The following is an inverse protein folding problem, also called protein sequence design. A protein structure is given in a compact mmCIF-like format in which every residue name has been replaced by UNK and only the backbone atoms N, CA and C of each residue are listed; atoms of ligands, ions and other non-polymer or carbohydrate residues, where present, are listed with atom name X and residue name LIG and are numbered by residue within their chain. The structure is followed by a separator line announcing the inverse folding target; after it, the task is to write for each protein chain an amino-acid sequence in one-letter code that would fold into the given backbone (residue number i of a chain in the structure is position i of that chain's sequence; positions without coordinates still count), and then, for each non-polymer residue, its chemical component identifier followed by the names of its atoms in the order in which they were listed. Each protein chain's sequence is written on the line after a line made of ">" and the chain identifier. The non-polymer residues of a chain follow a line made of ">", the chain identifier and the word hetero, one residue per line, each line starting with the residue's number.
data_IF_686842432292
#
_entry.id   IF_686842432292
#
_cell.length_a   1.000
_cell.length_b   1.000
_cell.length_c   1.000
_cell.angle_alpha   90.00
_cell.angle_beta   90.00
_cell.angle_gamma   90.00
#
_symmetry.space_group_name_H-M   'P 1'
#
loop_
_entity.id
_entity.type
_entity.pdbx_description
1 polymer ?
#
# COMPACT_ATOMS: atom_id res chain seq x y z
N UNK A 1 -9.10 8.80 -9.67
CA UNK A 1 -9.39 8.82 -8.32
C UNK A 1 -9.61 9.85 -7.67
N UNK A 2 -8.70 11.04 -8.55
CA UNK A 2 -8.95 12.23 -8.42
C UNK A 2 -9.04 13.59 -9.40
N UNK A 3 -10.57 13.25 -9.74
CA UNK A 3 -11.26 13.58 -11.02
C UNK A 3 -11.58 15.40 -11.12
N UNK A 4 -12.02 15.44 -9.42
CA UNK A 4 -12.44 16.26 -8.76
C UNK A 4 -11.74 17.56 -8.13
N UNK A 5 -10.09 17.03 -8.51
CA UNK A 5 -8.83 18.26 -7.73
C UNK A 5 -9.57 18.37 -6.45
N UNK A 6 -9.84 18.20 -5.83
CA UNK A 6 -9.91 18.67 -4.38
C UNK A 6 -8.80 19.15 -3.46
N UNK A 7 -8.79 20.22 -3.54
CA UNK A 7 -7.28 20.48 -2.54
C UNK A 7 -7.41 19.70 -0.89
N UNK A 8 -6.43 19.03 -1.01
CA UNK A 8 -6.48 18.49 0.70
C UNK A 8 -6.89 17.15 0.55
N UNK A 9 -7.50 16.53 -0.26
CA UNK A 9 -7.68 14.70 -0.51
C UNK A 9 -7.10 14.30 -1.14
N UNK A 10 -5.59 14.39 -0.64
CA UNK A 10 -4.62 13.49 -1.15
C UNK A 10 -4.62 12.11 -1.18
N UNK A 11 -3.69 10.91 -1.32
CA UNK A 11 -3.91 9.74 -0.88
C UNK A 11 -3.52 9.39 1.13
N UNK A 12 -3.77 10.64 1.70
CA UNK A 12 -4.09 10.39 2.98
C UNK A 12 -5.32 9.32 3.41
N UNK A 13 -6.42 10.05 1.95
CA UNK A 13 -7.59 9.96 2.15
C UNK A 13 -7.66 8.34 1.95
N UNK A 14 -6.63 7.73 1.70
CA UNK A 14 -6.59 5.73 1.29
C UNK A 14 -7.25 5.07 2.52
N UNK A 15 -6.15 5.96 3.50
CA UNK A 15 -6.95 5.08 4.98
C UNK A 15 -8.40 4.59 5.37
N UNK A 16 -9.17 6.04 4.90
CA UNK A 16 -10.45 5.76 5.48
C UNK A 16 -11.27 5.16 4.67
N UNK A 17 -10.72 5.47 3.09
CA UNK A 17 -11.37 4.16 2.34
C UNK A 17 -11.13 2.64 2.40
N UNK A 18 -9.94 2.26 2.75
CA UNK A 18 -9.28 1.28 3.80
C UNK A 18 -10.35 0.48 4.91
N UNK A 19 -10.63 1.61 5.51
CA UNK A 19 -11.99 1.33 6.37
C UNK A 19 -13.32 0.84 6.13
N UNK A 20 -13.52 1.44 4.86
CA UNK A 20 -14.85 0.94 4.45
C UNK A 20 -14.63 -0.14 3.24
N UNK A 21 -13.56 -0.38 2.65
CA UNK A 21 -13.51 -1.10 1.53
C UNK A 21 -12.26 -2.30 1.54
N UNK A 22 -11.56 -2.71 2.44
CA UNK A 22 -10.65 -3.48 2.63
C UNK A 22 -10.28 -4.19 2.52
N UNK A 23 -10.83 -4.77 1.24
CA UNK A 23 -10.39 -5.69 0.16
C UNK A 23 -9.97 -5.04 -1.47
N UNK A 24 -10.51 -3.92 -1.36
CA UNK A 24 -10.07 -2.95 -2.41
C UNK A 24 -9.15 -2.00 -2.15
N UNK A 25 -8.84 -1.10 -0.87
CA UNK A 25 -7.82 -0.26 -0.42
C UNK A 25 -7.13 -0.58 0.13
N UNK A 26 -5.62 -1.13 -0.01
CA UNK A 26 -4.33 -1.10 0.93
C UNK A 26 -4.42 -0.20 2.11
N UNK A 27 -3.77 -0.16 3.03
CA UNK A 27 -3.35 1.17 4.10
C UNK A 27 -2.47 1.72 3.60
N UNK A 28 -2.57 2.45 3.86
CA UNK A 28 -1.27 3.67 3.01
C UNK A 28 -0.24 4.89 4.45
N UNK A 29 0.77 4.30 4.68
CA UNK A 29 1.47 5.04 5.05
C UNK A 29 3.11 5.15 4.83
N UNK A 30 4.00 6.05 5.48
CA UNK A 30 5.49 5.85 5.20
C UNK A 30 6.15 4.83 5.72
N UNK A 31 5.65 3.99 6.32
CA UNK A 31 6.50 2.94 6.52
C UNK A 31 5.96 1.90 5.23
N UNK A 32 4.91 1.38 4.98
CA UNK A 32 4.56 0.82 4.09
C UNK A 32 5.02 0.99 2.90
N UNK A 33 5.31 2.10 2.35
CA UNK A 33 5.59 2.87 0.93
C UNK A 33 7.37 2.71 1.03
N UNK A 34 8.02 2.58 2.25
CA UNK A 34 9.39 1.95 2.37
C UNK A 34 9.53 0.91 2.60
N UNK A 35 8.71 -0.41 2.74
CA UNK A 35 8.58 -1.92 2.87
C UNK A 35 8.24 -1.92 0.91
N UNK A 36 7.60 -1.77 1.01
CA UNK A 36 7.10 -1.58 -0.83
C UNK A 36 8.07 -1.34 -1.79
N UNK A 37 9.01 -0.55 -1.77
CA UNK A 37 10.03 0.05 -2.02
C UNK A 37 11.47 -0.97 -2.24
N UNK A 38 11.50 -1.52 -0.11
CA UNK A 38 12.58 -2.04 -0.15
C UNK A 38 12.29 -4.18 -0.43
N UNK A 39 11.01 -4.26 -0.62
CA UNK A 39 10.95 -5.41 -1.54
C UNK A 39 11.38 -5.48 -3.05
N UNK A 40 11.24 -4.07 -3.80
CA UNK A 40 11.58 -3.86 -5.28
C UNK A 40 10.21 -4.13 -6.14
N UNK A 41 9.06 -3.98 -5.63
CA UNK A 41 8.06 -4.16 -5.81
C UNK A 41 7.42 -2.57 -6.58
N UNK A 42 8.18 -1.83 -6.13
CA UNK A 42 8.17 -0.36 -6.56
C UNK A 42 9.07 0.32 -8.06
N UNK A 43 8.67 1.00 -8.57
CA UNK A 43 9.27 2.21 -9.64
C UNK A 43 10.41 3.02 -8.17
N UNK A 44 11.86 3.23 -8.23
CA UNK A 44 12.62 4.18 -7.36
C UNK A 44 11.80 5.00 -6.98
N UNK A 45 10.65 6.08 -7.71
CA UNK A 45 10.44 7.29 -7.10
C UNK A 45 8.97 7.47 -6.85
N UNK A 46 8.43 6.45 -6.26
CA UNK A 46 6.99 6.70 -5.02
C UNK A 46 7.12 8.03 -4.55
N UNK A 47 6.08 8.86 -4.96
CA UNK A 47 6.39 10.30 -3.73
C UNK A 47 5.15 10.01 -2.83
N UNK A 48 5.19 9.85 -1.79
CA UNK A 48 4.45 10.24 -0.59
C UNK A 48 3.25 11.44 -1.01
N UNK A 49 1.61 11.09 -1.51
CA UNK A 49 0.95 12.12 -1.61
C UNK A 49 0.49 12.43 -2.74
N UNK A 50 0.96 11.35 -3.81
CA UNK A 50 0.86 11.17 -5.28
C UNK A 50 -0.40 10.20 -5.25
N UNK A 51 -1.84 10.19 -5.71
CA UNK A 51 -2.37 9.63 -6.38
C UNK A 51 -2.19 8.42 -7.21
N UNK A 52 -1.38 9.06 -8.55
CA UNK A 52 -0.77 8.27 -9.62
C UNK A 52 0.29 7.13 -8.75
N UNK A 53 0.92 7.39 -7.56
CA UNK A 53 1.40 6.45 -7.30
C UNK A 53 1.01 5.61 -6.21
N UNK A 54 -0.40 6.23 -5.96
CA UNK A 54 -0.79 5.41 -4.65
C UNK A 54 -1.83 3.93 -5.08
N UNK A 55 -2.32 4.45 -6.29
CA UNK A 55 -3.27 3.92 -7.86
C UNK A 55 -2.10 2.53 -8.33
N UNK A 56 -0.96 2.88 -8.62
CA UNK A 56 0.17 2.30 -8.99
C UNK A 56 0.69 0.95 -7.90
N UNK A 57 0.66 1.13 -6.73
CA UNK A 57 1.26 0.75 -5.43
C UNK A 57 -0.12 -0.26 -4.93
N UNK A 58 -1.41 0.80 -5.03
CA UNK A 58 -2.10 -0.56 -4.80
C UNK A 58 -2.44 -1.46 -5.76
N UNK A 59 -2.20 -1.06 -7.40
CA UNK A 59 -2.36 -2.31 -7.84
C UNK A 59 -1.18 -3.45 -8.06
N UNK A 60 -0.27 -3.20 -7.49
CA UNK A 60 1.07 -3.97 -7.11
C UNK A 60 0.96 -4.67 -6.16
N UNK A 61 0.36 -4.09 -5.17
CA UNK A 61 -0.21 -5.17 -3.79
C UNK A 61 -1.39 -6.37 -4.54
N UNK A 62 -2.30 -5.57 -4.77
CA UNK A 62 -3.34 -6.52 -4.69
C UNK A 62 -3.07 -7.86 -5.89
N UNK A 63 -2.19 -7.13 -6.58
CA UNK A 63 -1.63 -8.79 -7.57
C UNK A 63 -0.49 -10.14 -6.49
N UNK A 64 -0.09 -9.09 -5.82
CA UNK A 64 0.94 -9.83 -4.88
C UNK A 64 0.42 -10.61 -3.90
N UNK A 65 -1.22 -9.91 -3.65
CA UNK A 65 -1.55 -10.72 -2.24
C UNK A 65 -2.33 -11.39 -3.03
N UNK A 66 -2.84 -11.54 -4.09
CA UNK A 66 -3.28 -12.46 -5.13
C UNK A 66 -2.42 -13.83 -5.64
N UNK A 67 -1.91 -13.49 -5.99
CA UNK A 67 -0.40 -14.22 -6.06
C UNK A 67 0.45 -15.69 -4.58
N UNK A 68 -0.32 -14.79 -3.12
CA UNK A 68 -0.55 -15.25 -2.09
C UNK A 68 -1.28 -15.60 -0.99
N UNK A 69 -2.72 -15.77 -2.15
CA UNK A 69 -3.70 -16.03 -1.10
C UNK A 69 -3.81 -17.30 -0.31
N UNK A 70 -2.78 -18.02 -0.14
CA UNK A 70 -2.84 -19.07 -0.06
C UNK A 70 -2.11 -18.92 1.69
N UNK A 71 -1.60 -17.81 1.57
CA UNK A 71 -0.59 -17.56 2.73
C UNK A 71 -1.35 -16.13 3.36
N UNK A 72 -1.78 -14.71 2.99
CA UNK A 72 -2.34 -13.76 3.14
C UNK A 72 -3.95 -13.61 2.97
N UNK A 73 -4.75 -12.92 4.12
CA UNK A 73 -6.07 -12.55 3.57
C UNK A 73 -6.35 -12.01 2.44
N UNK A 74 -7.58 -11.95 2.23
CA UNK A 74 -8.47 -11.18 1.00
C UNK A 74 -8.32 -9.61 1.63
N UNK A 75 -8.54 -9.41 2.86
CA UNK A 75 -8.40 -7.80 3.27
C UNK A 75 -7.23 -7.52 3.13
N UNK A 76 -6.92 -6.86 2.46
CA UNK A 76 -5.09 -6.04 2.19
C UNK A 76 -4.52 -5.15 3.52
N UNK A 77 -5.38 -5.48 4.35
CA UNK A 77 -4.47 -4.90 5.52
C UNK A 77 -3.73 -5.62 6.14
N UNK A 78 -3.80 -7.30 5.52
CA UNK A 78 -2.18 -8.45 6.22
C UNK A 78 -1.24 -8.41 5.23
N UNK A 79 -1.75 -7.71 4.28
CA UNK A 79 -0.25 -7.48 3.05
C UNK A 79 0.60 -6.02 3.72
N UNK A 80 -0.31 -5.41 3.75
CA UNK A 80 -0.51 -3.69 4.62
C UNK A 80 0.66 -3.92 5.72
N UNK A 81 0.23 -5.06 6.64
CA UNK A 81 0.76 -5.02 7.76
C UNK A 81 2.51 -5.72 7.46
N UNK A 82 2.68 -6.58 6.43
CA UNK A 82 3.58 -7.21 5.51
C UNK A 82 4.25 -6.02 5.65
N UNK A 83 4.10 -5.31 4.77
CA UNK A 83 4.72 -4.06 4.11
C UNK A 83 5.21 -3.15 5.31
N UNK A 84 4.57 -3.18 6.29
CA UNK A 84 4.92 -1.96 7.12
C UNK A 84 5.86 -2.50 7.91
N UNK A 85 5.89 -4.14 8.51
CA UNK A 85 7.57 -4.36 8.91
C UNK A 85 8.53 -4.49 8.52
N UNK A 86 8.64 -4.83 7.23
CA UNK A 86 9.45 -4.79 5.84
C UNK A 86 9.48 -2.81 6.13
N UNK A 87 9.32 -2.25 5.82
CA UNK A 87 9.15 -0.77 5.72
C UNK A 87 9.93 -0.25 7.11
N UNK A 88 9.41 -0.71 8.35
CA UNK A 88 9.96 -0.91 10.12
C UNK A 88 11.84 -1.30 9.78
N UNK A 89 11.78 -1.82 9.00
CA UNK A 89 13.20 -3.01 9.04
C UNK A 89 12.80 -3.92 10.00
N UNK A 90 12.41 -4.22 10.57
CA UNK A 90 11.98 -5.23 12.19
C UNK A 90 12.62 -7.08 11.33
N UNK A 91 11.98 -7.13 10.46
CA UNK A 91 12.71 -8.62 9.75
C UNK A 91 14.27 -8.77 9.84
N UNK A 92 14.62 -8.96 11.13
CA UNK A 92 15.94 -9.67 11.21
C UNK A 92 16.35 -10.92 10.39
N UNK A 93 16.59 -10.87 8.96
CA UNK A 93 16.63 -12.62 8.44
C UNK A 93 18.36 -12.77 9.36
N UNK A 94 17.98 -13.47 10.08
CA UNK A 94 19.39 -14.43 10.82
C UNK A 94 19.35 -15.57 9.53
#
# INVERSE_FOLDING_TARGET
>A
MNILQIKGLGPAVANILYFLHHTLFPPFNTAIVRGFKEIGLGKEKIKLGSWPDYLDMRTALIEMNKEHIARLSDDLGAIGGFMYEMGCRRFVVS
#
